data_IF_528941385378
#
_entry.id   IF_528941385378
#
_cell.length_a   1.000
_cell.length_b   1.000
_cell.length_c   1.000
_cell.angle_alpha   90.00
_cell.angle_beta   90.00
_cell.angle_gamma   90.00
#
_symmetry.space_group_name_H-M   'P 1'
#
loop_
_entity.id
_entity.type
_entity.pdbx_description
1 polymer ?
#
# COMPACT_ATOMS: atom_id res chain seq x y z
N UNK A 1 -11.45 -74.18 -30.04
CA UNK A 1 -11.52 -74.09 -31.29
C UNK A 1 -12.42 -72.88 -31.44
N UNK A 2 -11.63 -71.79 -31.93
CA UNK A 2 -12.29 -70.57 -32.67
C UNK A 2 -13.04 -70.01 -32.13
N UNK A 3 -12.97 -68.38 -31.94
CA UNK A 3 -12.58 -67.71 -32.51
C UNK A 3 -12.03 -65.94 -31.96
N UNK A 4 -10.98 -65.41 -32.22
CA UNK A 4 -11.21 -64.03 -31.46
C UNK A 4 -11.02 -63.17 -33.19
N UNK A 5 -11.53 -61.87 -32.67
CA UNK A 5 -11.33 -60.90 -33.40
C UNK A 5 -12.69 -59.94 -32.97
N UNK A 6 -13.07 -58.12 -32.44
CA UNK A 6 -11.91 -57.08 -32.11
C UNK A 6 -12.37 -55.66 -32.19
N UNK A 7 -12.08 -54.83 -31.29
CA UNK A 7 -12.71 -53.67 -31.27
C UNK A 7 -13.31 -52.86 -30.22
N UNK A 8 -12.17 -52.13 -29.22
CA UNK A 8 -12.02 -50.97 -29.26
C UNK A 8 -13.02 -50.35 -28.13
N UNK A 9 -11.96 -49.76 -27.26
CA UNK A 9 -13.16 -48.85 -26.11
C UNK A 9 -12.06 -48.01 -25.10
N UNK A 10 -11.21 -47.57 -25.08
CA UNK A 10 -10.20 -46.89 -24.47
C UNK A 10 -10.82 -45.49 -25.44
N UNK A 11 -11.63 -45.14 -23.87
CA UNK A 11 -12.26 -43.62 -24.34
C UNK A 11 -12.13 -42.79 -22.99
N UNK A 12 -11.03 -41.96 -22.54
CA UNK A 12 -11.28 -41.02 -22.21
C UNK A 12 -11.24 -40.78 -20.70
N UNK A 13 -10.67 -40.91 -19.76
CA UNK A 13 -10.21 -40.00 -19.02
C UNK A 13 -10.07 -38.53 -18.86
N UNK A 14 -11.43 -38.13 -18.98
CA UNK A 14 -11.15 -36.21 -19.33
C UNK A 14 -11.58 -35.91 -17.56
N UNK A 15 -10.27 -35.27 -17.48
CA UNK A 15 -9.94 -34.27 -16.18
C UNK A 15 -11.26 -33.13 -16.39
N UNK A 16 -11.72 -33.44 -15.05
CA UNK A 16 -12.63 -31.76 -14.41
C UNK A 16 -11.66 -30.96 -13.86
N UNK A 17 -11.25 -30.61 -14.93
CA UNK A 17 -10.47 -29.15 -14.43
C UNK A 17 -11.64 -28.44 -14.49
N UNK A 18 -11.63 -27.70 -13.12
CA UNK A 18 -12.71 -26.82 -12.70
C UNK A 18 -11.98 -25.56 -13.44
N UNK A 19 -12.63 -25.58 -14.96
CA UNK A 19 -12.23 -23.82 -15.18
C UNK A 19 -12.81 -23.22 -14.44
N UNK A 20 -11.95 -22.02 -13.71
CA UNK A 20 -12.39 -20.98 -12.93
C UNK A 20 -12.80 -19.93 -13.79
N UNK A 21 -13.57 -19.89 -14.45
CA UNK A 21 -13.93 -18.67 -15.28
C UNK A 21 -13.42 -18.06 -14.80
N UNK A 22 -11.99 -17.07 -15.43
CA UNK A 22 -11.67 -15.98 -15.29
C UNK A 22 -12.96 -15.14 -15.86
N UNK A 23 -13.82 -14.53 -15.04
CA UNK A 23 -14.36 -13.17 -15.27
C UNK A 23 -13.25 -12.18 -15.39
N UNK A 24 -13.31 -11.39 -16.98
CA UNK A 24 -12.43 -10.38 -16.84
C UNK A 24 -12.98 -9.19 -15.69
N UNK A 25 -12.47 -8.78 -14.36
CA UNK A 25 -12.46 -7.10 -13.64
C UNK A 25 -13.15 -6.08 -15.34
N UNK A 26 -13.77 -5.82 -14.76
CA UNK A 26 -14.11 -4.50 -15.82
C UNK A 26 -13.97 -3.38 -15.12
N UNK A 27 -12.72 -2.47 -15.13
CA UNK A 27 -12.35 -1.44 -14.27
C UNK A 27 -13.08 -0.07 -15.21
N UNK A 28 -13.80 0.83 -14.43
CA UNK A 28 -13.76 1.77 -14.77
C UNK A 28 -13.66 3.31 -14.21
N UNK A 29 -12.74 3.89 -14.23
CA UNK A 29 -12.22 5.09 -13.46
C UNK A 29 -13.25 6.09 -13.07
N UNK A 30 -14.29 6.02 -13.92
CA UNK A 30 -15.22 6.51 -13.30
C UNK A 30 -15.81 6.14 -12.28
N UNK A 31 -15.90 5.39 -12.03
CA UNK A 31 -17.05 4.27 -11.15
C UNK A 31 -16.40 4.71 -9.30
N UNK A 32 -15.89 5.62 -9.21
CA UNK A 32 -15.29 5.94 -7.67
C UNK A 32 -15.74 5.80 -6.52
N UNK A 33 -17.24 5.65 -6.67
CA UNK A 33 -18.18 5.06 -5.36
C UNK A 33 -18.25 3.76 -5.33
N UNK A 34 -17.90 3.03 -6.15
CA UNK A 34 -17.32 1.41 -5.73
C UNK A 34 -16.65 1.22 -5.27
N UNK A 35 -15.22 2.02 -5.22
CA UNK A 35 -14.33 1.78 -4.05
C UNK A 35 -14.39 1.97 -2.65
N UNK A 36 -14.37 0.98 -1.97
CA UNK A 36 -13.91 1.59 -0.37
C UNK A 36 -12.72 1.91 -0.01
N UNK A 37 -11.81 3.18 -0.55
CA UNK A 37 -10.62 3.60 0.08
C UNK A 37 -10.60 3.11 1.92
N UNK A 38 -11.14 4.02 2.47
CA UNK A 38 -11.10 3.58 4.00
C UNK A 38 -10.78 2.17 4.17
N UNK A 39 -11.63 1.28 3.41
CA UNK A 39 -11.59 -0.70 3.00
C UNK A 39 -10.26 -0.92 2.64
N UNK A 40 -8.96 -0.06 1.97
CA UNK A 40 -8.42 -0.78 1.51
C UNK A 40 -6.87 -1.23 2.87
N UNK A 41 -7.17 -0.92 3.47
CA UNK A 41 -6.40 -1.87 4.98
C UNK A 41 -6.53 -3.16 5.34
N UNK A 42 -8.29 -3.57 5.28
CA UNK A 42 -8.29 -5.09 5.41
C UNK A 42 -7.57 -6.16 3.82
N UNK A 43 -7.73 -5.11 3.04
CA UNK A 43 -7.50 -6.38 1.77
C UNK A 43 -5.94 -6.58 1.82
N UNK A 44 -4.79 -5.80 2.23
CA UNK A 44 -3.75 -6.50 2.54
C UNK A 44 -3.35 -6.49 4.07
N UNK A 45 -3.06 -7.24 4.87
CA UNK A 45 -2.72 -7.30 5.97
C UNK A 45 -0.71 -6.42 6.34
N UNK A 46 -1.30 -5.27 6.86
CA UNK A 46 0.04 -4.61 7.23
C UNK A 46 0.60 -4.40 8.51
N UNK A 47 1.19 -5.33 9.15
CA UNK A 47 1.49 -5.49 10.32
C UNK A 47 1.79 -3.56 11.13
N UNK A 48 2.61 -3.11 10.78
CA UNK A 48 3.08 -1.96 10.74
C UNK A 48 1.64 -0.65 10.23
N UNK A 49 0.72 -1.39 9.75
CA UNK A 49 -0.18 -0.33 9.28
C UNK A 49 -1.08 0.38 10.40
N UNK A 50 -1.08 -0.56 11.44
CA UNK A 50 -1.80 -0.04 12.81
C UNK A 50 -1.06 -0.67 13.78
N UNK A 51 -0.14 -0.24 14.27
CA UNK A 51 0.45 -1.00 15.10
C UNK A 51 0.75 0.12 16.94
N UNK A 52 1.11 -0.04 17.95
CA UNK A 52 1.08 0.97 18.86
C UNK A 52 2.13 2.02 18.32
N UNK A 53 3.27 2.00 17.93
CA UNK A 53 4.14 3.44 17.14
C UNK A 53 2.71 4.20 16.33
N UNK A 54 2.38 3.79 15.64
CA UNK A 54 0.91 4.16 14.62
C UNK A 54 0.10 5.38 15.90
N UNK A 55 -0.17 4.49 16.42
CA UNK A 55 -0.94 4.64 17.00
C UNK A 55 -0.88 5.92 18.27
N UNK A 56 0.78 6.15 18.82
CA UNK A 56 1.04 6.80 19.68
C UNK A 56 1.07 8.05 19.04
N UNK A 57 1.91 7.98 17.47
CA UNK A 57 2.27 8.62 16.81
C UNK A 57 1.11 9.67 16.41
N UNK A 58 -0.21 8.84 15.94
CA UNK A 58 -1.07 9.91 15.36
C UNK A 58 -2.07 10.33 16.80
N UNK A 59 -1.62 9.84 17.83
CA UNK A 59 -2.04 10.81 19.49
C UNK A 59 -1.31 12.29 19.36
N UNK A 60 0.14 12.08 18.93
CA UNK A 60 1.03 13.05 19.50
C UNK A 60 0.71 14.15 18.34
N UNK A 61 0.13 13.89 17.25
CA UNK A 61 0.25 14.56 15.82
C UNK A 61 -1.35 15.49 15.72
N UNK A 62 -1.95 14.64 16.38
CA UNK A 62 -4.00 14.43 16.29
C UNK A 62 -3.86 14.20 15.03
N UNK A 63 -3.38 12.99 14.20
CA UNK A 63 -3.51 12.67 13.18
C UNK A 63 -4.84 11.87 13.24
N UNK A 64 -5.77 11.69 12.47
CA UNK A 64 -7.26 10.57 12.72
C UNK A 64 -6.32 9.32 11.60
N UNK A 65 -6.20 8.40 12.13
CA UNK A 65 -6.32 6.79 11.64
C UNK A 65 -7.33 6.29 10.77
N UNK A 66 -7.30 5.77 10.16
CA UNK A 66 -8.69 5.53 9.18
C UNK A 66 -8.95 4.56 10.47
N UNK A 67 -10.72 4.43 10.88
CA UNK A 67 -11.51 3.83 11.27
C UNK A 67 -12.09 2.94 10.12
N UNK A 68 -13.02 1.68 11.27
CA UNK A 68 -13.80 0.96 10.17
C UNK A 68 -15.09 1.53 9.93
N UNK A 69 -15.21 2.58 10.63
CA UNK A 69 -16.77 3.18 10.04
C UNK A 69 -16.95 4.72 9.93
N UNK A 70 -15.78 4.87 9.46
CA UNK A 70 -15.33 6.64 8.53
C UNK A 70 -15.28 6.26 7.15
N UNK A 71 -15.41 6.82 6.33
CA UNK A 71 -15.47 7.01 5.29
C UNK A 71 -14.27 7.82 4.94
N UNK A 72 -13.87 7.88 3.65
CA UNK A 72 -12.20 8.00 3.52
C UNK A 72 -12.19 10.02 3.19
N UNK A 73 -11.43 10.65 3.29
CA UNK A 73 -11.33 11.86 3.80
C UNK A 73 -11.72 12.44 2.08
N UNK A 74 -12.71 12.70 1.93
CA UNK A 74 -13.07 13.73 0.07
C UNK A 74 -12.55 15.05 0.11
N UNK A 75 -11.82 15.57 1.06
CA UNK A 75 -11.25 16.63 0.90
C UNK A 75 -9.80 17.12 1.92
N UNK A 76 -8.74 17.27 1.49
CA UNK A 76 -7.51 17.66 1.87
C UNK A 76 -7.24 18.56 2.20
N UNK A 77 -7.94 18.75 3.61
CA UNK A 77 -7.40 20.49 3.78
C UNK A 77 -5.81 20.76 4.38
N UNK A 78 -5.24 21.96 4.39
CA UNK A 78 -4.06 22.09 4.33
C UNK A 78 -3.53 21.47 5.97
N UNK A 79 -4.26 21.64 6.78
CA UNK A 79 -4.59 20.68 8.30
C UNK A 79 -4.15 19.21 7.99
N UNK A 80 -4.91 18.73 7.75
CA UNK A 80 -4.44 17.29 7.27
C UNK A 80 -3.69 17.14 6.79
N UNK A 81 -2.72 17.38 5.63
CA UNK A 81 -1.69 17.40 4.99
C UNK A 81 -0.88 17.57 5.99
N UNK A 82 -0.82 18.51 6.87
CA UNK A 82 0.25 18.90 8.07
C UNK A 82 0.01 17.53 8.93
N UNK A 83 -0.83 17.55 9.74
CA UNK A 83 -0.67 17.00 10.42
C UNK A 83 -0.35 14.92 10.19
N UNK A 84 -0.74 14.56 8.75
CA UNK A 84 -0.36 13.87 7.24
C UNK A 84 0.82 13.40 7.65
N UNK A 85 2.49 14.81 7.98
CA UNK A 85 3.07 15.03 7.32
C UNK A 85 3.78 15.13 8.83
N UNK A 86 3.54 15.42 9.46
CA UNK A 86 3.97 14.87 10.98
C UNK A 86 4.18 13.76 11.78
N UNK A 87 2.39 13.08 11.38
CA UNK A 87 2.55 11.58 11.99
C UNK A 87 3.90 10.92 11.27
N UNK A 88 3.73 10.65 9.72
CA UNK A 88 4.80 10.15 9.33
C UNK A 88 6.37 10.46 10.07
N UNK A 89 6.39 12.29 10.09
CA UNK A 89 7.97 12.04 10.51
C UNK A 89 8.13 11.38 11.67
N UNK A 90 6.74 11.37 13.31
CA UNK A 90 7.37 10.66 13.98
C UNK A 90 7.39 9.03 13.92
N UNK A 91 6.72 8.37 13.03
CA UNK A 91 6.87 6.86 13.09
C UNK A 91 8.51 7.04 12.46
N UNK A 92 8.78 7.68 11.67
CA UNK A 92 9.99 7.26 10.63
C UNK A 92 10.93 7.76 11.71
N UNK A 93 10.88 8.64 12.50
CA UNK A 93 11.93 9.04 14.08
C UNK A 93 11.99 8.03 14.84
N UNK A 94 10.94 7.62 14.91
CA UNK A 94 10.89 6.51 16.00
C UNK A 94 11.45 5.09 15.83
N UNK A 95 11.44 4.97 14.41
CA UNK A 95 12.27 3.36 13.69
C UNK A 95 13.63 4.08 13.29
N UNK A 96 13.89 5.22 13.86
CA UNK A 96 14.94 5.71 13.23
C UNK A 96 15.20 5.85 11.77
N UNK A 97 14.59 6.16 10.64
CA UNK A 97 14.74 5.72 9.41
C UNK A 97 15.11 7.25 8.57
N UNK A 98 15.15 8.11 9.27
CA UNK A 98 15.74 9.08 8.78
C UNK A 98 17.70 9.22 9.55
N UNK A 99 17.96 9.93 8.72
CA UNK A 99 19.51 10.49 8.86
C UNK A 99 19.85 11.86 7.94
N UNK A 100 19.90 12.82 8.56
CA UNK A 100 19.95 14.07 8.23
C UNK A 100 19.04 14.17 6.92
N UNK A 101 17.62 14.03 7.64
CA UNK A 101 16.95 14.20 6.47
C UNK A 101 16.54 13.52 5.12
N UNK A 102 17.39 12.75 5.16
CA UNK A 102 17.69 11.69 4.40
C UNK A 102 17.05 10.18 4.33
N UNK A 103 16.15 9.28 3.95
CA UNK A 103 15.98 8.09 4.23
C UNK A 103 17.36 6.92 4.36
N UNK A 104 17.47 6.45 5.62
CA UNK A 104 18.48 5.34 6.17
C UNK A 104 17.80 3.86 5.37
N UNK A 105 18.05 3.77 4.42
CA UNK A 105 18.18 2.52 4.04
C UNK A 105 18.69 1.47 4.69
N UNK A 106 19.75 1.51 5.53
CA UNK A 106 20.20 0.72 6.17
C UNK A 106 19.29 0.14 7.47
N UNK A 107 19.23 1.48 8.60
CA UNK A 107 18.19 1.59 9.20
C UNK A 107 16.80 0.71 9.22
N UNK A 108 16.27 0.79 7.79
CA UNK A 108 14.89 0.25 7.12
C UNK A 108 15.13 -1.06 7.20
N UNK A 109 16.04 -1.48 6.49
CA UNK A 109 16.46 -2.90 6.29
C UNK A 109 16.74 -3.62 7.64
N UNK A 110 17.55 -3.48 8.31
CA UNK A 110 17.72 -3.47 10.04
C UNK A 110 16.24 -4.07 10.40
N UNK A 111 15.43 -2.85 10.64
CA UNK A 111 14.17 -3.24 11.01
C UNK A 111 13.67 -4.13 10.71
N UNK A 112 12.59 -4.84 9.38
CA UNK A 112 12.14 -5.58 8.64
C UNK A 112 12.96 -6.53 8.83
N UNK A 113 14.03 -6.82 9.10
CA UNK A 113 14.81 -8.04 8.36
C UNK A 113 14.72 -8.30 10.21
N UNK A 114 14.92 -7.62 11.53
CA UNK A 114 14.89 -8.08 12.63
C UNK A 114 13.53 -8.27 13.32
N UNK A 115 12.79 -7.48 13.19
CA UNK A 115 11.30 -7.46 13.49
C UNK A 115 10.24 -8.53 12.90
N UNK A 116 10.69 -8.51 11.26
CA UNK A 116 9.82 -9.56 10.71
C UNK A 116 10.54 -10.97 10.42
N UNK A 117 11.53 -11.27 10.98
CA UNK A 117 12.04 -12.16 10.55
C UNK A 117 11.84 -13.53 10.48
N UNK A 118 10.47 -13.88 10.55
CA UNK A 118 9.70 -15.25 10.47
C UNK A 118 8.74 -14.82 8.95
N UNK A 119 8.66 -13.60 8.76
CA UNK A 119 7.92 -13.59 7.29
C UNK A 119 8.53 -12.65 6.49
N UNK A 120 9.30 -13.90 5.37
CA UNK A 120 10.36 -13.31 4.79
C UNK A 120 9.57 -12.68 3.15
N UNK A 121 8.55 -12.79 3.29
CA UNK A 121 7.62 -12.64 1.88
C UNK A 121 7.53 -10.92 2.32
N UNK A 122 7.03 -10.75 3.58
CA UNK A 122 6.44 -9.37 4.07
C UNK A 122 7.83 -8.49 4.02
N UNK A 123 8.96 -8.79 4.76
CA UNK A 123 10.39 -7.99 4.62
C UNK A 123 10.89 -7.72 3.60
N UNK A 124 10.87 -8.93 2.76
CA UNK A 124 11.34 -8.32 0.83
C UNK A 124 10.19 -7.53 0.48
N UNK A 125 8.89 -7.27 0.62
CA UNK A 125 7.90 -6.30 0.12
C UNK A 125 8.54 -4.83 0.64
N UNK A 126 8.47 -4.84 1.81
CA UNK A 126 8.09 -3.87 2.02
C UNK A 126 9.83 -3.10 2.06
N UNK A 127 11.15 -4.05 1.87
CA UNK A 127 12.22 -3.75 1.95
C UNK A 127 12.37 -3.23 0.01
N UNK A 128 11.73 -3.59 -0.82
CA UNK A 128 11.51 -3.32 -2.04
C UNK A 128 10.61 -1.95 -2.20
N UNK A 129 9.70 -1.83 -1.51
CA UNK A 129 8.47 -0.29 -1.74
C UNK A 129 9.65 0.39 -1.57
N UNK A 130 10.43 0.69 -0.03
CA UNK A 130 11.02 1.48 0.34
C UNK A 130 12.15 1.87 -0.94
N UNK A 131 12.87 1.07 -1.18
CA UNK A 131 13.76 1.44 -2.27
C UNK A 131 13.84 1.83 -3.38
N UNK A 132 12.36 1.47 -3.99
CA UNK A 132 11.81 2.11 -4.99
C UNK A 132 11.15 3.68 -4.54
N UNK A 133 10.92 3.95 -3.44
CA UNK A 133 10.03 4.88 -3.23
C UNK A 133 11.38 6.00 -2.69
N UNK A 134 12.25 5.62 -1.84
CA UNK A 134 13.57 6.22 -1.99
C UNK A 134 14.12 6.89 -2.97
N UNK A 135 14.47 6.28 -4.35
CA UNK A 135 14.83 6.59 -5.94
C UNK A 135 13.91 8.24 -6.49
N UNK A 136 12.69 7.46 -5.88
CA UNK A 136 11.85 8.75 -6.81
C UNK A 136 11.08 9.56 -5.49
N UNK A 137 11.37 9.72 -4.55
CA UNK A 137 11.02 10.51 -3.27
C UNK A 137 11.35 11.78 -2.97
N UNK A 138 13.11 11.69 -3.40
CA UNK A 138 13.64 13.19 -3.77
C UNK A 138 13.10 14.11 -4.55
N UNK A 139 13.11 13.71 -5.61
CA UNK A 139 12.49 14.76 -7.05
C UNK A 139 11.10 15.30 -7.08
N UNK A 140 10.38 14.04 -5.87
CA UNK A 140 8.69 14.48 -5.95
C UNK A 140 8.62 15.06 -4.81
N UNK A 141 9.43 15.19 -3.76
CA UNK A 141 9.35 15.70 -2.42
C UNK A 141 9.80 17.08 -2.64
N UNK A 142 11.24 17.36 -3.91
CA UNK A 142 11.39 18.45 -5.03
C UNK A 142 10.64 19.21 -5.27
N UNK A 143 9.40 18.81 -6.04
CA UNK A 143 8.49 19.03 -7.02
C UNK A 143 7.26 19.63 -5.68
N UNK A 144 7.03 18.57 -4.65
CA UNK A 144 5.92 19.13 -3.76
C UNK A 144 6.33 20.31 -3.31
N UNK A 145 7.48 20.16 -2.52
CA UNK A 145 7.93 21.75 -1.99
C UNK A 145 8.22 23.00 -2.54
N UNK A 146 7.99 22.41 -3.90
CA UNK A 146 7.65 23.67 -5.23
C UNK A 146 6.66 24.26 -5.42
N UNK A 147 5.40 23.45 -5.13
CA UNK A 147 3.98 23.97 -4.60
C UNK A 147 3.81 24.87 -4.03
N UNK A 148 3.25 26.20 -4.67
CA UNK A 148 3.05 27.78 -3.68
C UNK A 148 2.07 27.43 -2.26
N UNK A 149 1.62 26.59 -2.57
CA UNK A 149 0.60 26.15 -1.38
C UNK A 149 1.32 25.49 -0.45
N UNK A 150 2.43 24.60 -0.62
CA UNK A 150 3.44 23.76 0.61
C UNK A 150 4.44 24.94 1.32
N UNK A 151 4.72 25.84 0.19
CA UNK A 151 6.10 26.87 0.67
C UNK A 151 5.25 27.52 1.30
N UNK A 152 4.06 28.44 1.46
CA UNK A 152 4.19 29.09 2.95
C UNK A 152 3.60 28.35 4.10
N UNK A 153 3.54 27.02 4.35
CA UNK A 153 3.48 26.38 5.14
C UNK A 153 4.41 26.02 6.31
N UNK A 154 5.33 25.96 4.71
CA UNK A 154 6.74 24.84 4.82
C UNK A 154 7.58 26.19 5.69
N UNK A 155 7.10 27.42 5.59
CA UNK A 155 8.36 28.29 5.96
C UNK A 155 7.91 28.39 7.32
N UNK A 156 7.07 28.37 8.26
CA UNK A 156 7.30 28.41 9.74
C UNK A 156 7.84 27.17 10.15
N UNK A 157 8.71 27.95 11.00
CA UNK A 157 10.05 26.55 11.98
C UNK A 157 8.82 25.60 12.91
N UNK A 158 7.83 25.65 12.63
CA UNK A 158 7.41 24.73 13.40
C UNK A 158 6.20 23.61 12.52
N UNK A 159 7.01 23.76 10.97
CA UNK A 159 6.15 22.49 10.29
C UNK A 159 7.03 21.42 10.07
N UNK A 160 6.43 19.82 10.15
CA UNK A 160 7.30 18.91 9.65
C UNK A 160 7.50 19.15 8.14
N UNK A 161 9.28 18.99 8.44
CA UNK A 161 9.27 18.56 6.69
C UNK A 161 8.63 17.15 5.74
N UNK A 162 8.00 17.17 5.02
CA UNK A 162 7.40 16.50 3.41
C UNK A 162 7.71 14.91 3.72
N UNK A 163 8.95 15.11 3.49
CA UNK A 163 9.75 13.76 2.72
C UNK A 163 9.40 12.71 3.38
N UNK A 164 9.66 12.38 4.94
CA UNK A 164 8.86 11.50 5.23
C UNK A 164 7.27 10.98 4.97
N UNK A 165 6.44 11.87 4.91
CA UNK A 165 5.37 11.60 4.19
C UNK A 165 4.85 11.19 2.64
N UNK A 166 6.20 11.67 1.74
CA UNK A 166 6.05 11.42 0.36
C UNK A 166 6.49 10.22 0.59
N UNK A 167 7.61 9.53 1.40
CA UNK A 167 8.23 8.07 1.48
C UNK A 167 7.08 7.62 1.80
N UNK A 168 6.38 7.37 3.24
CA UNK A 168 5.16 6.47 3.63
C UNK A 168 4.33 6.26 2.68
N UNK A 169 3.70 7.28 1.84
CA UNK A 169 2.24 7.54 1.31
C UNK A 169 2.90 6.42 0.28
N UNK A 170 3.89 6.47 -0.66
CA UNK A 170 4.84 6.07 -1.77
C UNK A 170 4.73 4.43 -1.16
N UNK A 171 5.31 4.10 0.12
CA UNK A 171 5.36 2.89 0.75
C UNK A 171 4.18 2.19 0.84
N UNK A 172 3.23 2.19 1.06
CA UNK A 172 1.53 2.16 1.27
C UNK A 172 1.05 1.94 -0.20
N UNK A 173 1.37 2.98 -1.23
CA UNK A 173 0.91 2.47 -2.38
C UNK A 173 1.55 1.46 -2.95
N UNK A 174 3.21 1.07 -3.03
CA UNK A 174 3.91 -0.22 -3.40
C UNK A 174 3.57 -1.15 -2.89
N UNK A 175 3.38 -1.29 -1.41
CA UNK A 175 2.92 -2.56 -0.52
C UNK A 175 1.66 -2.74 -1.21
N UNK A 176 0.80 -2.56 -0.89
CA UNK A 176 -0.83 -2.67 -1.54
C UNK A 176 -0.97 -2.92 -2.86
N UNK A 177 -0.04 -2.65 -3.68
CA UNK A 177 -0.09 -2.99 -5.15
C UNK A 177 1.08 -4.24 -5.39
N UNK A 178 2.25 -4.53 -4.54
CA UNK A 178 2.12 -5.50 -4.57
C UNK A 178 2.38 -6.99 -3.43
N UNK A 179 1.17 -6.48 -2.96
CA UNK A 179 1.16 -7.35 -1.49
C UNK A 179 1.02 -8.55 -1.22
N UNK A 180 1.51 -9.34 -0.94
CA UNK A 180 1.84 -10.76 -0.60
C UNK A 180 0.97 -11.42 -0.77
N UNK A 181 0.70 -12.58 -1.39
CA UNK A 181 -0.40 -13.66 -1.44
C UNK A 181 -1.31 -14.09 -0.81
N UNK A 182 -0.10 -14.92 0.39
CA UNK A 182 -0.68 -15.13 1.93
C UNK A 182 -1.50 -14.13 2.27
N UNK A 183 -0.87 -12.55 2.33
CA UNK A 183 -1.68 -11.37 3.40
C UNK A 183 -2.69 -10.73 2.56
N UNK A 184 -3.36 -11.19 1.49
CA UNK A 184 -3.92 -10.59 0.56
C UNK A 184 -5.44 -11.29 0.82
N UNK A 185 -6.35 -10.65 1.03
CA UNK A 185 -7.38 -10.90 0.85
C UNK A 185 -8.50 -10.84 -0.72
N UNK A 186 -9.34 -12.42 -0.77
CA UNK A 186 -9.36 -12.53 -2.39
C UNK A 186 -11.14 -12.19 -1.56
N UNK A 187 -11.17 -11.41 -1.24
CA UNK A 187 -13.17 -10.55 -1.86
C UNK A 187 -12.91 -9.85 -3.07
N UNK A 188 -14.46 -10.01 -3.28
CA UNK A 188 -14.64 -9.34 -4.39
C UNK A 188 -14.22 -8.05 -4.81
N UNK A 189 -14.52 -7.27 -3.41
CA UNK A 189 -14.34 -5.93 -3.29
C UNK A 189 -12.56 -5.37 -3.49
N UNK A 190 -11.87 -6.63 -2.60
CA UNK A 190 -10.23 -6.30 -2.57
C UNK A 190 -9.88 -6.39 -3.94
N UNK A 191 -10.44 -7.87 -4.88
CA UNK A 191 -9.17 -7.65 -6.29
C UNK A 191 -10.13 -6.53 -6.94
N UNK A 192 -11.44 -6.05 -6.52
CA UNK A 192 -11.67 -4.92 -7.81
C UNK A 192 -11.09 -3.76 -7.49
N UNK A 193 -10.89 -3.57 -6.09
CA UNK A 193 -9.98 -2.33 -5.76
C UNK A 193 -8.80 -2.67 -6.29
N UNK A 194 -7.77 -3.10 -5.71
CA UNK A 194 -6.64 -3.77 -6.79
C UNK A 194 -6.45 -3.69 -7.74
N UNK A 195 -7.46 -3.85 -8.56
CA UNK A 195 -8.05 -4.04 -10.53
C UNK A 195 -8.20 -2.18 -10.95
N UNK A 196 -8.75 -1.41 -9.68
CA UNK A 196 -8.80 -0.36 -9.71
C UNK A 196 -7.92 0.34 -9.94
N UNK A 197 -7.08 0.35 -8.53
CA UNK A 197 -6.14 1.02 -8.38
C UNK A 197 -4.97 1.03 -8.82
N UNK A 198 -4.76 -0.25 -9.90
CA UNK A 198 -3.71 -0.26 -10.77
C UNK A 198 -3.95 0.37 -11.95
N UNK A 199 -5.33 0.02 -12.50
CA UNK A 199 -5.76 0.59 -13.88
C UNK A 199 -5.81 2.55 -13.68
N UNK A 200 -6.77 2.74 -12.85
CA UNK A 200 -6.83 4.12 -12.74
C UNK A 200 -5.85 5.20 -12.40
N UNK A 201 -5.14 5.92 -12.83
CA UNK A 201 -4.60 7.27 -12.07
C UNK A 201 -5.07 7.93 -12.01
N UNK A 202 -4.60 8.50 -11.02
CA UNK A 202 -5.08 10.34 -10.04
C UNK A 202 -6.53 9.67 -9.26
N UNK A 203 -6.43 8.92 -8.47
CA UNK A 203 -7.61 8.22 -7.58
C UNK A 203 -7.50 8.03 -6.39
N UNK A 204 -5.99 7.52 -6.71
CA UNK A 204 -5.25 7.04 -5.14
C UNK A 204 -4.15 7.69 -5.05
N UNK A 205 -3.66 8.79 -5.93
CA UNK A 205 -3.15 10.37 -5.89
C UNK A 205 -3.00 11.05 -4.99
N UNK A 206 -4.47 10.79 -4.99
CA UNK A 206 -5.03 12.09 -3.93
C UNK A 206 -5.09 11.35 -2.04
N UNK A 207 -3.85 10.57 -1.86
CA UNK A 207 -4.04 10.69 -0.33
C UNK A 207 -2.44 11.02 -0.38
#
# INVERSE_FOLDING_TARGET
MKVSILLLGLGQLLLLVSKKSSTAIRVHCRDVERIHEDHIHYCCKHPDGHNDVTEQCAKQTKFKLPSRDEEAIEDLTVDHVMTGTCFAKCVFDHYNFMDNDKLNMTAVRNHYQTTYKEDPEYVKEMISAFNLCHSKSEDATAEFLSTSIVRAFSSSAYSCKPMPSVVLACVIHRFFHNCPRNRWSNTTECVETLAFSKKCKDVLTTM
#
